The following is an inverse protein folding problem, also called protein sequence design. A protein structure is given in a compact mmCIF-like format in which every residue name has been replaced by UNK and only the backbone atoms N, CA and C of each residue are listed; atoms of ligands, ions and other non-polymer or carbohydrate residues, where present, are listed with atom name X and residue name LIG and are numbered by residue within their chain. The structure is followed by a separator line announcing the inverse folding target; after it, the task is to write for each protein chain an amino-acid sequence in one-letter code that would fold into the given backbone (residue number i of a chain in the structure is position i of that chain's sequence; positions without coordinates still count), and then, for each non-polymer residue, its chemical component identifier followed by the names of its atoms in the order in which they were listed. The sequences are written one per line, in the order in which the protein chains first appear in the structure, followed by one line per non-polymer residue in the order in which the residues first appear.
data_IF_082435076124
#
_entry.id   IF_082435076124
#
_cell.length_a   1.000
_cell.length_b   1.000
_cell.length_c   1.000
_cell.angle_alpha   90.00
_cell.angle_beta   90.00
_cell.angle_gamma   90.00
#
_symmetry.space_group_name_H-M   'P 1'
#
loop_
_entity.id
_entity.type
_entity.pdbx_description
1 polymer ?
#
# COMPACT_ATOMS: atom_id res chain seq x y z
N UNK A 1 2.60 10.55 18.69
CA UNK A 1 2.60 9.17 18.73
C UNK A 1 3.41 8.16 17.85
N UNK A 2 4.78 7.11 18.37
CA UNK A 2 5.03 6.47 17.19
C UNK A 2 4.52 5.70 16.76
N UNK A 3 4.55 5.52 15.40
CA UNK A 3 4.14 3.96 14.31
C UNK A 3 4.01 2.91 14.99
N UNK A 4 2.66 2.71 16.19
CA UNK A 4 2.35 1.63 16.83
C UNK A 4 2.41 0.27 16.33
N UNK A 5 3.19 -0.17 15.72
CA UNK A 5 3.73 -1.31 15.17
C UNK A 5 5.02 -1.46 14.59
N UNK A 6 6.16 -2.37 15.38
CA UNK A 6 6.99 -2.48 15.35
C UNK A 6 7.68 -2.65 14.04
N UNK A 7 8.75 -1.92 13.68
CA UNK A 7 9.31 -1.38 12.48
C UNK A 7 11.26 -1.36 12.01
N UNK A 8 11.94 -2.34 11.35
CA UNK A 8 12.68 -1.84 11.32
C UNK A 8 13.15 -0.32 10.04
N UNK A 9 13.58 0.17 10.32
CA UNK A 9 13.82 1.52 9.36
C UNK A 9 14.78 1.12 8.79
N UNK A 10 14.55 1.86 7.59
CA UNK A 10 15.98 1.16 6.13
C UNK A 10 17.29 1.80 6.74
N UNK A 11 17.25 3.37 7.85
CA UNK A 11 18.59 3.42 8.34
C UNK A 11 18.61 2.70 9.30
N UNK A 12 18.20 1.74 9.74
CA UNK A 12 18.66 1.21 10.49
C UNK A 12 19.23 -0.40 10.20
N UNK A 13 18.79 -0.92 9.11
CA UNK A 13 18.55 -2.24 8.60
C UNK A 13 20.08 -1.93 8.47
N UNK A 14 20.45 -3.35 8.47
CA UNK A 14 22.21 -3.74 8.41
C UNK A 14 22.32 -4.96 7.98
N UNK A 15 23.53 -5.83 7.09
CA UNK A 15 23.35 -6.96 7.07
C UNK A 15 22.34 -7.34 6.18
N UNK A 16 21.80 -8.70 6.35
CA UNK A 16 21.17 -9.37 5.35
C UNK A 16 19.70 -8.49 5.31
N UNK A 17 18.95 -7.91 6.67
CA UNK A 17 18.37 -6.88 6.15
C UNK A 17 18.28 -5.70 5.26
N UNK A 18 19.36 -5.00 5.46
CA UNK A 18 19.63 -3.95 3.75
C UNK A 18 19.63 -4.64 2.91
N UNK A 19 20.47 -5.40 2.51
CA UNK A 19 20.44 -6.33 1.19
C UNK A 19 18.80 -6.78 0.75
N UNK A 20 18.50 -7.00 1.17
CA UNK A 20 16.40 -7.52 0.93
C UNK A 20 16.05 -6.21 0.88
N UNK A 21 16.07 -4.83 1.52
CA UNK A 21 15.55 -4.03 1.70
C UNK A 21 16.31 -2.96 0.58
N UNK A 22 17.44 -3.27 0.10
CA UNK A 22 17.78 -2.70 -1.55
C UNK A 22 16.96 -3.50 -2.79
N UNK A 23 17.07 -4.99 -2.44
CA UNK A 23 16.48 -5.73 -3.46
C UNK A 23 14.58 -5.71 -3.74
N UNK A 24 14.63 -5.31 -3.04
CA UNK A 24 12.81 -5.30 -2.63
C UNK A 24 12.68 -4.18 -3.64
N UNK A 25 13.59 -2.49 -2.99
CA UNK A 25 13.09 -1.60 -3.84
C UNK A 25 13.81 -1.62 -5.56
N UNK A 26 14.57 -2.57 -5.56
CA UNK A 26 15.27 -2.80 -7.32
C UNK A 26 14.12 -3.68 -8.32
N UNK A 27 13.34 -4.32 -6.83
CA UNK A 27 12.53 -5.45 -7.68
C UNK A 27 11.11 -4.81 -7.78
N UNK A 28 10.46 -3.85 -6.92
CA UNK A 28 9.14 -3.41 -7.16
C UNK A 28 9.14 -2.25 -7.76
N UNK A 29 10.44 -1.71 -7.72
CA UNK A 29 10.29 -0.26 -8.32
C UNK A 29 10.22 0.71 -7.46
N UNK A 30 10.10 0.89 -6.33
CA UNK A 30 9.97 2.21 -5.46
C UNK A 30 11.31 2.89 -4.65
N UNK A 31 11.09 4.26 -3.90
CA UNK A 31 11.72 4.89 -3.55
C UNK A 31 11.95 4.07 -2.15
N UNK A 32 10.81 3.95 -1.32
CA UNK A 32 10.88 3.94 -0.19
C UNK A 32 10.30 1.98 0.09
N UNK A 33 10.76 1.45 1.18
CA UNK A 33 10.35 0.25 1.46
C UNK A 33 9.16 0.55 2.41
N UNK A 34 8.04 -0.82 2.29
CA UNK A 34 6.83 -0.36 2.35
C UNK A 34 6.88 -0.84 3.80
N UNK A 35 5.83 -0.35 4.61
CA UNK A 35 6.21 -0.77 6.42
C UNK A 35 5.75 -1.68 6.56
N UNK A 36 5.18 -3.15 5.72
CA UNK A 36 4.64 -4.30 5.92
C UNK A 36 6.18 -5.18 5.46
N UNK A 37 6.62 -4.72 4.96
CA UNK A 37 8.04 -5.52 4.64
C UNK A 37 9.34 -5.04 5.63
N UNK A 38 8.96 -3.74 6.05
CA UNK A 38 9.55 -3.37 7.50
C UNK A 38 9.31 -3.95 8.85
N UNK A 39 7.86 -4.55 8.94
CA UNK A 39 7.32 -5.33 9.55
C UNK A 39 7.79 -6.41 9.87
N UNK A 40 7.85 -7.22 8.98
CA UNK A 40 8.04 -8.58 8.62
C UNK A 40 9.99 -9.24 9.39
N UNK A 41 10.34 -7.75 8.69
CA UNK A 41 11.64 -7.74 9.43
C UNK A 41 12.06 -7.67 11.17
N UNK A 42 10.88 -7.61 11.77
CA UNK A 42 11.31 -7.66 12.81
C UNK A 42 10.76 -9.37 13.65
N UNK A 43 10.12 -10.06 13.02
CA UNK A 43 10.37 -11.57 12.57
C UNK A 43 11.50 -12.46 12.71
N UNK A 44 12.09 -13.19 13.02
CA UNK A 44 12.89 -14.12 12.74
C UNK A 44 12.44 -14.80 11.37
N UNK A 45 13.24 -14.60 10.46
CA UNK A 45 13.18 -15.72 9.29
C UNK A 45 12.01 -15.40 8.40
N UNK A 46 11.24 -14.12 8.57
CA UNK A 46 9.86 -13.92 8.12
C UNK A 46 9.82 -13.12 7.04
N UNK A 47 10.92 -11.95 6.81
CA UNK A 47 10.95 -11.47 5.95
C UNK A 47 11.70 -12.15 4.89
N UNK A 48 12.67 -12.48 4.92
CA UNK A 48 13.74 -13.58 3.80
C UNK A 48 12.71 -14.26 3.32
N UNK A 49 12.03 -15.25 3.97
CA UNK A 49 10.95 -16.52 3.10
C UNK A 49 10.11 -15.31 2.67
N UNK A 50 9.37 -14.72 2.96
CA UNK A 50 8.07 -14.06 2.49
C UNK A 50 8.35 -13.33 0.89
N UNK A 51 9.55 -12.68 1.41
CA UNK A 51 9.83 -12.21 -0.03
C UNK A 51 10.59 -12.63 -0.75
N UNK A 52 11.24 -14.01 -0.72
CA UNK A 52 11.62 -15.34 -1.52
C UNK A 52 10.17 -16.01 -2.64
N UNK A 53 9.16 -15.94 -1.78
CA UNK A 53 7.79 -16.86 -1.73
C UNK A 53 7.36 -15.58 -3.26
N UNK A 54 7.36 -13.78 -2.86
CA UNK A 54 6.55 -13.26 -3.53
C UNK A 54 7.27 -12.41 -4.59
N UNK A 55 8.84 -12.65 -4.81
CA UNK A 55 9.56 -11.73 -5.35
C UNK A 55 9.47 -12.31 -7.08
N UNK A 56 9.13 -13.72 -7.06
CA UNK A 56 9.34 -14.10 -8.50
C UNK A 56 7.69 -13.41 -9.35
N UNK A 57 6.62 -13.22 -8.42
CA UNK A 57 5.22 -12.86 -8.77
C UNK A 57 6.06 -11.06 -9.30
N UNK A 58 6.31 -10.50 -8.43
CA UNK A 58 6.98 -9.20 -9.15
C UNK A 58 7.60 -9.24 -10.64
N UNK A 59 8.93 -10.27 -10.65
CA UNK A 59 9.35 -10.27 -11.57
C UNK A 59 8.63 -10.66 -13.10
N UNK A 60 7.60 -11.74 -12.92
CA UNK A 60 6.81 -11.68 -13.77
C UNK A 60 6.06 -10.51 -14.04
N UNK A 61 5.79 -9.65 -13.36
CA UNK A 61 4.77 -8.54 -13.72
C UNK A 61 2.95 -8.57 -13.71
N UNK A 62 3.16 -9.82 -12.59
CA UNK A 62 1.71 -10.25 -12.21
C UNK A 62 0.96 -9.03 -11.67
N UNK A 63 1.42 -8.41 -10.66
CA UNK A 63 0.93 -7.71 -9.95
C UNK A 63 0.41 -6.29 -10.53
N UNK A 64 1.35 -5.99 -11.57
CA UNK A 64 1.10 -5.02 -12.38
C UNK A 64 0.01 -4.99 -13.47
N UNK A 65 -0.02 -6.62 -14.04
CA UNK A 65 -0.80 -6.67 -14.70
C UNK A 65 -2.38 -6.62 -13.86
N UNK A 66 -2.59 -7.23 -12.93
CA UNK A 66 -3.85 -7.53 -12.30
C UNK A 66 -3.93 -5.79 -11.53
N UNK A 67 -3.34 -5.04 -11.49
CA UNK A 67 -3.48 -3.43 -10.81
C UNK A 67 -4.14 -2.87 -12.79
N UNK A 68 -3.72 -3.12 -13.39
CA UNK A 68 -3.99 -2.68 -14.76
C UNK A 68 -5.62 -3.60 -15.08
N UNK A 69 -5.80 -4.86 -14.44
CA UNK A 69 -7.21 -5.40 -14.34
C UNK A 69 -8.17 -4.88 -13.46
N UNK A 70 -7.71 -4.36 -12.38
CA UNK A 70 -8.90 -3.74 -10.93
C UNK A 70 -9.03 -2.40 -11.64
N UNK A 71 -7.79 -1.91 -11.87
CA UNK A 71 -8.23 -0.27 -11.90
C UNK A 71 -9.45 0.15 -13.03
N UNK A 72 -9.76 -1.14 -13.97
CA UNK A 72 -11.22 -0.51 -15.06
C UNK A 72 -12.13 -1.20 -13.82
N UNK A 73 -12.16 -1.79 -13.16
CA UNK A 73 -13.40 -2.22 -12.22
C UNK A 73 -13.95 -1.41 -10.74
N UNK A 74 -12.52 -0.71 -9.93
CA UNK A 74 -12.82 0.30 -9.09
C UNK A 74 -13.95 0.66 -8.75
N UNK A 75 -14.51 0.86 -7.83
CA UNK A 75 -15.43 1.32 -7.12
C UNK A 75 -14.49 2.74 -6.41
N UNK A 76 -14.84 3.96 -6.97
CA UNK A 76 -14.15 4.99 -6.53
C UNK A 76 -15.37 6.03 -6.05
N UNK A 77 -14.99 6.47 -4.84
CA UNK A 77 -16.19 7.11 -4.12
C UNK A 77 -15.74 8.89 -4.95
N UNK A 78 -16.68 9.37 -5.31
CA UNK A 78 -16.96 11.15 -5.88
C UNK A 78 -16.50 11.81 -4.80
N UNK A 79 -15.19 12.71 -4.95
CA UNK A 79 -14.85 13.49 -3.88
C UNK A 79 -14.99 14.41 -4.62
N UNK A 80 -15.10 16.12 -3.96
CA UNK A 80 -15.13 17.17 -4.33
C UNK A 80 -13.67 17.31 -5.38
N UNK A 81 -13.61 18.27 -6.33
CA UNK A 81 -12.33 18.70 -7.04
C UNK A 81 -11.36 18.96 -6.15
N UNK A 82 -9.85 18.25 -6.83
CA UNK A 82 -8.29 18.67 -6.11
C UNK A 82 -7.69 19.07 -6.82
N UNK A 83 -8.23 19.33 -7.82
CA UNK A 83 -7.67 20.52 -9.24
C UNK A 83 -6.70 21.46 -8.55
N UNK A 84 -5.55 21.98 -9.04
CA UNK A 84 -5.41 23.04 -8.98
C UNK A 84 -3.43 23.16 -8.66
N UNK A 85 -2.79 24.10 -8.71
CA UNK A 85 -1.57 24.22 -8.27
C UNK A 85 -0.95 23.79 -6.99
N UNK A 86 0.49 22.71 -7.31
CA UNK A 86 0.80 22.10 -6.08
C UNK A 86 2.13 21.63 -6.27
N UNK A 87 3.11 21.72 -5.25
CA UNK A 87 4.05 21.65 -5.63
C UNK A 87 4.40 19.94 -6.06
N UNK A 88 5.13 20.16 -7.41
CA UNK A 88 5.45 18.25 -8.16
C UNK A 88 6.00 17.34 -7.56
N UNK A 89 5.73 17.39 -6.05
CA UNK A 89 5.98 16.30 -5.12
C UNK A 89 4.63 15.24 -4.66
N UNK A 90 3.87 16.66 -4.53
CA UNK A 90 2.52 15.75 -4.13
C UNK A 90 1.91 14.89 -5.14
N UNK A 91 1.92 15.36 -6.72
CA UNK A 91 1.51 14.19 -7.54
C UNK A 91 2.32 13.32 -7.39
N UNK A 92 3.77 13.45 -7.47
CA UNK A 92 4.56 12.25 -7.44
C UNK A 92 4.44 11.17 -6.54
N UNK A 93 4.12 11.60 -5.06
CA UNK A 93 3.78 10.86 -4.10
C UNK A 93 2.68 10.33 -3.91
N UNK A 94 1.77 10.57 -5.03
CA UNK A 94 0.32 9.83 -5.12
C UNK A 94 0.31 9.15 -6.53
N UNK A 95 1.31 9.42 -7.39
CA UNK A 95 1.35 8.25 -8.21
C UNK A 95 2.38 7.11 -7.66
N UNK A 96 3.28 7.62 -6.81
CA UNK A 96 4.19 6.76 -6.02
C UNK A 96 3.46 5.24 -5.11
N UNK A 97 2.48 6.05 -4.33
CA UNK A 97 1.90 5.39 -3.71
C UNK A 97 0.44 4.67 -4.28
N UNK A 98 -0.07 5.17 -4.93
CA UNK A 98 -0.97 4.47 -6.24
C UNK A 98 -0.32 3.54 -6.86
N UNK A 99 0.65 3.23 -7.37
CA UNK A 99 1.46 1.84 -8.08
C UNK A 99 1.59 1.35 -6.64
N UNK A 100 2.59 1.34 -5.64
CA UNK A 100 3.12 0.94 -4.98
C UNK A 100 2.30 -0.18 -4.37
N UNK A 101 1.33 0.84 -3.40
CA UNK A 101 0.30 -0.10 -2.47
C UNK A 101 -0.63 -0.92 -3.32
N UNK A 102 -1.23 -0.53 -4.61
CA UNK A 102 -1.85 -1.66 -5.06
C UNK A 102 -1.25 -2.62 -6.10
N UNK A 103 -0.05 -3.07 -6.25
CA UNK A 103 0.96 -4.17 -6.61
C UNK A 103 1.18 -4.48 -5.17
N UNK A 104 1.67 -4.15 -4.37
CA UNK A 104 1.81 -4.79 -2.96
C UNK A 104 0.43 -5.24 -2.49
N UNK A 105 -0.87 -5.03 -2.79
CA UNK A 105 -1.99 -5.91 -2.26
C UNK A 105 -2.27 -6.94 -3.12
N UNK A 106 -1.34 -7.02 -4.06
CA UNK A 106 -1.73 -8.14 -4.85
C UNK A 106 -0.92 -9.60 -4.35
N UNK A 107 0.48 -8.82 -4.65
CA UNK A 107 1.33 -9.91 -3.77
C UNK A 107 1.23 -10.35 -2.34
N UNK A 108 0.83 -9.77 -1.70
CA UNK A 108 0.90 -9.57 -0.36
C UNK A 108 -0.64 -10.19 0.31
N UNK A 109 -1.63 -9.78 -0.86
CA UNK A 109 -2.93 -10.54 -0.81
C UNK A 109 -2.59 -12.33 -1.34
N UNK A 110 -2.09 -12.71 -2.43
CA UNK A 110 -1.56 -13.77 -2.98
C UNK A 110 -0.60 -14.44 -1.96
N UNK A 111 -0.01 -14.16 -0.90
CA UNK A 111 1.22 -14.63 -0.49
C UNK A 111 -0.23 -15.32 0.71
N UNK A 112 -0.76 -14.26 1.03
CA UNK A 112 -2.17 -14.51 2.17
C UNK A 112 -2.74 -15.91 2.01
N UNK A 113 -3.02 -15.70 0.63
CA UNK A 113 -4.10 -16.79 0.31
C UNK A 113 -3.26 -17.76 0.10
N UNK A 114 -2.15 -17.51 -0.38
CA UNK A 114 -1.48 -19.18 0.02
C UNK A 114 -1.36 -19.77 0.78
N UNK A 115 -0.76 -18.94 2.23
CA UNK A 115 -0.62 -19.38 3.50
C UNK A 115 -2.03 -20.24 4.03
N UNK A 116 -3.11 -19.34 3.23
CA UNK A 116 -4.60 -20.17 3.97
C UNK A 116 -5.06 -21.10 3.07
N UNK A 117 -4.36 -21.80 2.46
CA UNK A 117 -4.64 -22.64 1.21
C UNK A 117 -6.31 -22.07 0.68
N UNK A 118 -5.91 -20.61 0.10
CA UNK A 118 -7.25 -20.43 0.03
C UNK A 118 -7.09 -19.85 -1.94
N UNK A 119 -6.45 -20.80 -2.34
CA UNK A 119 -5.79 -19.92 -3.84
C UNK A 119 -7.34 -20.58 -4.79
N UNK A 120 -7.12 -19.53 -5.73
CA UNK A 120 -8.15 -20.08 -6.46
C UNK A 120 -7.83 -21.36 -7.06
N UNK A 121 -9.18 -21.71 -8.06
CA UNK A 121 -9.31 -23.50 -8.80
C UNK A 121 -8.84 -23.22 -10.27
N UNK A 122 -9.17 -22.09 -10.60
CA UNK A 122 -9.36 -21.48 -11.97
C UNK A 122 -9.36 -20.22 -12.05
N UNK A 123 -8.45 -19.41 -12.97
CA UNK A 123 -8.02 -18.15 -13.21
C UNK A 123 -6.92 -17.63 -13.42
N UNK A 124 -6.86 -17.26 -14.71
CA UNK A 124 -4.86 -16.55 -15.29
C UNK A 124 -4.98 -15.35 -15.02
N UNK A 125 -3.64 -14.63 -14.58
CA UNK A 125 -3.55 -13.22 -14.50
C UNK A 125 -2.07 -13.43 -15.59
N UNK A 126 -2.48 -12.84 -17.12
CA UNK A 126 -1.71 -12.71 -18.03
C UNK A 126 -0.20 -11.91 -17.36
N UNK A 127 1.11 -12.14 -17.21
CA UNK A 127 2.24 -11.53 -16.84
C UNK A 127 2.13 -10.59 -17.88
N UNK A 128 2.54 -9.26 -17.43
CA UNK A 128 2.57 -7.58 -18.04
C UNK A 128 3.66 -7.07 -17.87
N UNK A 129 4.31 -5.89 -18.33
CA UNK A 129 5.38 -5.32 -18.13
C UNK A 129 5.65 -4.52 -16.82
N UNK A 130 6.53 -5.05 -15.93
CA UNK A 130 7.20 -4.10 -14.73
C UNK A 130 7.72 -2.83 -15.10
N UNK A 131 6.40 -2.06 -14.21
CA UNK A 131 7.13 -0.42 -13.93
C UNK A 131 8.22 -0.50 -13.52
N UNK A 132 9.46 0.63 -13.69
CA UNK A 132 10.44 0.91 -13.05
C UNK A 132 10.44 1.86 -12.01
N UNK A 133 11.16 1.96 -10.89
CA UNK A 133 10.54 3.22 -9.98
C UNK A 133 10.87 4.87 -10.82
N UNK A 134 9.77 5.44 -10.45
CA UNK A 134 10.27 6.58 -11.25
C UNK A 134 11.57 7.45 -10.35
N UNK A 135 11.73 8.00 -11.71
CA UNK A 135 13.29 9.18 -11.26
C UNK A 135 13.00 10.59 -10.73
N UNK A 136 12.17 10.31 -9.18
CA UNK A 136 11.91 11.30 -8.46
C UNK A 136 12.18 10.80 -7.17
N UNK A 137 12.53 12.09 -6.27
CA UNK A 137 13.14 11.95 -4.92
C UNK A 137 11.65 12.21 -4.53
N UNK A 138 11.28 11.45 -3.17
CA UNK A 138 10.38 11.31 -2.50
C UNK A 138 10.29 12.52 -1.60
N UNK A 139 9.97 13.30 -0.93
CA UNK A 139 10.46 13.84 0.40
C UNK A 139 10.60 13.05 1.17
N UNK A 140 11.03 13.75 2.29
CA UNK A 140 11.50 13.02 3.97
C UNK A 140 10.27 12.39 4.40
N UNK A 141 10.41 11.52 4.76
CA UNK A 141 9.26 10.84 5.56
C UNK A 141 8.52 11.40 6.93
N UNK A 142 7.82 11.90 7.16
CA UNK A 142 7.82 13.33 7.79
C UNK A 142 7.44 12.35 9.41
N UNK A 143 8.24 12.56 10.49
CA UNK A 143 7.50 12.33 11.62
C UNK A 143 6.92 13.42 12.47
N UNK A 144 6.55 13.14 13.74
CA UNK A 144 5.85 14.47 14.73
C UNK A 144 6.88 15.58 14.25
N UNK A 145 7.78 15.40 14.62
CA UNK A 145 8.87 16.57 14.71
C UNK A 145 9.31 17.28 13.42
N UNK A 146 8.83 16.92 12.84
CA UNK A 146 9.59 17.16 11.64
C UNK A 146 8.54 18.24 10.66
N UNK A 147 7.17 18.35 11.07
CA UNK A 147 5.87 19.16 11.18
C UNK A 147 5.36 19.71 12.12
N UNK A 148 5.07 20.90 11.27
CA UNK A 148 3.77 21.75 12.72
C UNK A 148 2.89 20.36 13.47
N UNK A 149 2.44 21.43 14.95
CA UNK A 149 1.57 20.09 15.48
C UNK A 149 0.52 20.28 14.82
N UNK A 150 0.13 20.79 14.16
CA UNK A 150 -1.70 20.85 13.48
C UNK A 150 -1.67 19.97 12.22
N UNK A 151 -0.48 20.08 11.83
CA UNK A 151 -0.05 19.43 10.28
C UNK A 151 -0.51 17.65 10.70
N UNK A 152 0.66 17.76 11.88
CA UNK A 152 0.89 16.26 12.07
C UNK A 152 -0.80 15.39 13.04
N UNK A 153 -1.56 16.64 13.41
CA UNK A 153 -2.58 15.84 13.94
C UNK A 153 -3.88 15.76 12.81
N UNK A 154 -3.85 16.35 11.80
CA UNK A 154 -4.34 16.78 10.56
C UNK A 154 -3.78 14.86 9.90
N UNK A 155 -2.61 15.14 9.81
CA UNK A 155 -2.25 13.33 8.98
C UNK A 155 -2.74 12.47 10.03
N UNK A 156 -2.68 12.55 11.38
CA UNK A 156 -3.45 11.44 12.50
C UNK A 156 -4.59 11.15 12.03
N UNK A 157 -5.65 12.45 11.65
CA UNK A 157 -7.01 12.09 11.38
C UNK A 157 -7.28 11.54 10.18
N UNK A 158 -6.60 12.23 8.87
CA UNK A 158 -6.99 11.54 7.53
C UNK A 158 -6.86 10.35 8.02
N UNK A 159 -5.64 9.78 9.03
CA UNK A 159 -5.42 8.41 8.86
C UNK A 159 -6.43 7.19 9.10
N UNK A 160 -7.78 8.41 9.56
CA UNK A 160 -8.59 7.11 10.47
C UNK A 160 -9.76 6.96 9.49
N UNK A 161 -9.88 7.97 8.11
CA UNK A 161 -11.07 7.98 7.15
C UNK A 161 -10.92 5.86 6.42
N UNK A 162 -11.89 5.82 6.29
CA UNK A 162 -11.98 3.99 5.91
C UNK A 162 -10.85 3.12 7.08
N UNK A 163 -10.97 3.47 8.08
CA UNK A 163 -10.63 2.87 9.17
C UNK A 163 -11.60 1.72 9.86
N UNK A 164 -11.39 0.61 10.35
CA UNK A 164 -12.01 0.07 11.82
C UNK A 164 -11.22 0.87 13.10
N UNK A 165 -12.03 0.50 13.73
CA UNK A 165 -11.64 0.91 15.05
C UNK A 165 -9.90 0.82 15.76
N UNK A 166 -9.52 -0.62 14.77
CA UNK A 166 -7.89 -1.33 15.62
C UNK A 166 -7.95 -2.21 13.97
N UNK A 167 -6.62 -2.54 14.07
CA UNK A 167 -5.43 -1.42 14.09
C UNK A 167 -5.32 -0.23 13.04
N UNK A 168 -4.69 0.42 13.92
CA UNK A 168 -4.48 1.79 12.80
C UNK A 168 -3.02 2.15 12.99
N UNK A 169 -2.47 1.47 11.61
CA UNK A 169 -1.14 1.34 10.60
C UNK A 169 -1.50 2.82 10.26
N UNK A 170 -0.09 3.90 10.48
CA UNK A 170 -0.32 5.16 9.87
C UNK A 170 0.26 4.94 8.54
N UNK A 171 -0.70 5.34 7.89
CA UNK A 171 -0.16 5.43 6.25
C UNK A 171 0.86 6.58 5.69
N UNK A 172 1.97 5.75 5.23
CA UNK A 172 3.14 6.44 4.79
C UNK A 172 2.93 7.64 3.60
N UNK A 173 1.55 7.45 2.69
CA UNK A 173 1.89 8.31 2.28
C UNK A 173 1.32 9.85 2.59
N UNK A 174 0.15 9.87 3.92
CA UNK A 174 0.33 11.08 4.03
C UNK A 174 1.35 11.61 4.84
N UNK A 175 2.33 11.16 5.58
CA UNK A 175 3.20 11.45 6.38
C UNK A 175 4.16 12.19 4.87
N UNK A 176 4.39 11.61 3.76
CA UNK A 176 5.00 12.48 2.76
C UNK A 176 4.36 13.65 2.31
N UNK A 177 3.20 13.37 2.35
CA UNK A 177 2.06 14.85 2.14
C UNK A 177 1.63 15.74 3.01
N UNK A 178 2.80 15.33 4.45
CA UNK A 178 2.63 16.28 5.38
C UNK A 178 3.25 17.49 5.23
N UNK A 179 4.17 17.40 4.01
CA UNK A 179 5.10 18.74 3.82
C UNK A 179 4.22 19.62 2.74
N UNK A 180 3.21 19.25 2.72
CA UNK A 180 1.85 19.99 1.58
C UNK A 180 0.74 20.08 2.73
N UNK A 181 0.80 21.29 3.84
CA UNK A 181 -0.20 21.38 4.57
C UNK A 181 -1.70 22.11 4.08
N UNK A 182 -1.19 22.35 2.93
CA UNK A 182 -2.57 23.03 2.04
C UNK A 182 -3.50 22.20 1.26
N UNK A 183 -2.65 21.26 1.02
CA UNK A 183 -3.00 20.28 0.36
C UNK A 183 -3.27 19.20 1.38
N UNK A 184 -3.21 18.78 2.06
CA UNK A 184 -3.59 17.96 2.87
C UNK A 184 -5.18 18.14 3.68
N UNK A 185 -5.27 19.69 3.96
CA UNK A 185 -6.51 20.30 4.55
C UNK A 185 -7.54 20.35 3.00
N UNK A 186 -7.03 20.27 1.98
CA UNK A 186 -8.33 20.25 1.17
C UNK A 186 -8.80 18.77 0.65
N UNK A 187 -8.01 17.41 1.36
CA UNK A 187 -7.56 16.17 1.28
C UNK A 187 -8.87 15.89 2.33
N UNK A 188 -8.86 16.31 3.04
CA UNK A 188 -9.78 16.17 4.24
C UNK A 188 -10.97 16.37 4.11
N UNK A 189 -11.24 17.95 3.52
CA UNK A 189 -12.58 18.38 3.54
C UNK A 189 -13.22 17.77 1.88
N UNK A 190 -12.25 17.40 0.81
CA UNK A 190 -12.57 16.31 0.04
C UNK A 190 -13.29 14.94 0.30
N UNK A 191 -12.30 14.49 1.32
CA UNK A 191 -13.09 12.86 2.35
C UNK A 191 -13.95 12.98 3.20
N UNK A 192 -13.95 14.30 4.17
CA UNK A 192 -15.04 13.87 5.01
C UNK A 192 -16.61 13.96 4.75
N UNK A 193 -17.38 14.54 3.40
CA UNK A 193 -18.64 13.75 2.93
C UNK A 193 -18.72 12.99 2.60
N UNK A 194 -17.92 12.00 2.06
CA UNK A 194 -17.95 10.88 1.46
C UNK A 194 -17.61 9.87 2.54
N UNK A 195 -16.88 10.28 3.62
CA UNK A 195 -16.45 9.31 5.04
C UNK A 195 -18.28 9.19 5.34
N UNK A 196 -18.73 10.34 5.60
CA UNK A 196 -19.88 10.70 6.56
C UNK A 196 -21.28 9.85 6.14
N UNK A 197 -21.16 10.12 4.47
CA UNK A 197 -22.40 9.18 4.00
C UNK A 197 -22.27 7.59 3.32
N UNK A 198 -20.94 7.47 3.96
CA UNK A 198 -20.55 6.07 3.87
C UNK A 198 -20.03 5.76 2.28
N UNK A 199 -19.92 6.10 1.58
CA UNK A 199 -19.73 5.71 0.32
C UNK A 199 -18.09 5.32 0.41
N UNK A 200 -17.77 6.03 0.84
CA UNK A 200 -15.62 5.77 0.95
C UNK A 200 -15.62 4.29 1.48
N UNK A 201 -16.38 4.19 2.73
CA UNK A 201 -16.14 2.73 3.42
C UNK A 201 -16.55 1.67 2.29
N UNK A 202 -18.01 1.89 1.96
CA UNK A 202 -18.35 0.96 0.66
C UNK A 202 -17.68 0.26 -0.30
N UNK A 203 -16.79 1.82 -0.98
CA UNK A 203 -15.95 1.33 -2.22
C UNK A 203 -14.38 0.69 -1.12
N UNK A 204 -14.26 0.85 -0.38
CA UNK A 204 -12.99 -0.08 -0.06
C UNK A 204 -13.39 -1.34 0.24
N UNK A 205 -14.41 -1.38 0.78
CA UNK A 205 -14.85 -3.14 1.15
C UNK A 205 -15.35 -3.86 -0.22
N UNK A 206 -15.21 -3.04 -1.18
CA UNK A 206 -15.94 -3.63 -2.26
C UNK A 206 -14.80 -4.09 -3.77
N UNK A 207 -14.11 -3.30 -3.06
CA UNK A 207 -12.40 -3.11 -3.69
C UNK A 207 -11.56 -4.42 -2.87
N UNK A 208 -11.45 -3.64 -1.84
CA UNK A 208 -10.94 -4.68 -1.05
C UNK A 208 -11.44 -6.40 -1.79
N UNK A 209 -12.69 -6.68 -1.48
CA UNK A 209 -13.48 -8.16 -2.41
C UNK A 209 -12.45 -8.31 -3.51
N UNK A 210 -12.90 -7.64 -4.12
CA UNK A 210 -12.13 -7.64 -5.93
C UNK A 210 -10.79 -8.30 -6.21
N UNK A 211 -9.92 -7.31 -5.26
CA UNK A 211 -8.47 -7.62 -5.02
C UNK A 211 -8.47 -8.72 -3.95
N UNK A 212 -8.76 -9.29 -3.44
CA UNK A 212 -8.55 -10.30 -3.06
C UNK A 212 -9.13 -11.33 -4.39
N UNK A 213 -10.47 -11.62 -5.03
CA UNK A 213 -10.13 -12.83 -6.22
C UNK A 213 -9.15 -12.71 -7.08
N UNK A 214 -8.23 -11.52 -7.29
CA UNK A 214 -7.51 -11.18 -8.36
C UNK A 214 -6.17 -11.58 -7.86
N UNK A 215 -6.25 -11.59 -6.24
CA UNK A 215 -4.87 -11.92 -5.56
C UNK A 215 -4.88 -13.73 -5.54
N UNK A 216 -6.20 -14.36 -5.34
CA UNK A 216 -5.94 -15.40 -5.24
C UNK A 216 -5.94 -16.04 -6.31
N UNK A 217 -6.13 -15.26 -7.50
CA UNK A 217 -5.60 -15.76 -8.78
C UNK A 217 -4.20 -16.10 -8.38
N UNK A 218 -3.56 -15.11 -8.58
CA UNK A 218 -1.97 -14.71 -8.44
C UNK A 218 -1.18 -15.97 -7.24
N UNK A 219 -1.98 -16.32 -6.91
CA UNK A 219 -1.11 -17.12 -5.59
C UNK A 219 -0.83 -18.83 -5.80
N UNK A 220 -2.11 -18.80 -7.57
CA UNK A 220 -1.49 -20.11 -8.18
C UNK A 220 -0.11 -19.88 -8.85
N UNK A 221 0.46 -18.95 -8.51
CA UNK A 221 2.01 -18.80 -9.02
C UNK A 221 3.39 -18.82 -8.04
N UNK A 222 2.82 -19.29 -6.96
CA UNK A 222 3.43 -18.76 -5.40
C UNK A 222 3.90 -20.78 -5.45
N UNK A 223 5.02 -21.16 -5.34
CA UNK A 223 6.11 -22.01 -5.52
C UNK A 223 6.94 -21.83 -4.21
N UNK A 224 6.28 -22.23 -2.71
CA UNK A 224 7.20 -21.88 -1.86
C UNK A 224 7.03 -23.55 -1.32
N UNK A 225 7.96 -23.80 0.39
CA UNK A 225 7.96 -24.58 1.45
C UNK A 225 7.42 -23.79 2.11
N UNK A 226 6.24 -24.31 2.96
CA UNK A 226 5.57 -24.14 3.72
C UNK A 226 6.30 -23.30 5.12
N UNK A 227 6.65 -22.34 5.76
CA UNK A 227 7.27 -22.05 6.90
C UNK A 227 6.67 -22.24 8.00
N UNK A 228 8.02 -22.58 9.10
CA UNK A 228 7.21 -22.82 10.56
C UNK A 228 6.58 -21.85 11.24
N UNK A 229 6.33 -20.70 10.97
CA UNK A 229 5.41 -19.58 10.87
C UNK A 229 4.68 -18.81 10.68
N UNK A 230 3.89 -19.87 9.65
CA UNK A 230 3.04 -19.64 8.80
C UNK A 230 1.77 -18.50 9.19
N UNK A 231 1.64 -19.21 10.03
CA UNK A 231 0.17 -18.31 11.06
C UNK A 231 0.82 -16.61 11.38
N UNK A 232 1.79 -16.49 12.18
CA UNK A 232 2.26 -15.48 12.39
C UNK A 232 2.53 -14.59 11.45
N UNK A 233 3.38 -14.91 10.45
CA UNK A 233 3.35 -14.45 8.65
C UNK A 233 2.47 -14.20 8.22
N UNK A 234 1.10 -14.74 8.19
CA UNK A 234 -0.03 -14.97 7.46
C UNK A 234 -0.89 -13.25 7.92
N UNK A 235 -0.97 -13.38 9.73
CA UNK A 235 -1.34 -12.23 10.35
C UNK A 235 -0.76 -11.11 10.01
N UNK A 236 0.71 -11.27 9.86
CA UNK A 236 1.39 -9.82 9.84
C UNK A 236 0.92 -9.00 8.84
N UNK A 237 0.74 -10.02 7.66
CA UNK A 237 1.15 -9.73 6.28
C UNK A 237 -1.03 -9.29 6.23
N UNK A 238 -1.90 -9.59 6.57
CA UNK A 238 -3.25 -9.23 6.92
C UNK A 238 -3.39 -8.39 7.25
N UNK A 239 -2.53 -7.36 8.76
CA UNK A 239 -3.04 -6.31 9.06
C UNK A 239 -2.91 -5.67 7.63
N UNK A 240 -2.07 -5.25 6.90
CA UNK A 240 -1.59 -4.74 5.96
C UNK A 240 -2.93 -5.04 5.04
N UNK A 241 -3.42 -6.28 4.40
CA UNK A 241 -3.63 -6.27 3.27
C UNK A 241 -5.44 -6.22 3.77
N UNK A 242 -5.64 -5.80 4.94
CA UNK A 242 -7.29 -5.40 5.73
C UNK A 242 -7.12 -4.50 5.87
N UNK A 243 -6.48 -3.45 6.62
CA UNK A 243 -6.19 -2.79 6.97
C UNK A 243 -5.82 -1.47 5.94
N UNK A 244 -4.37 -1.44 6.54
CA UNK A 244 -3.72 -0.16 6.02
C UNK A 244 -3.56 -0.04 4.13
N UNK A 245 -3.14 -0.85 3.32
CA UNK A 245 -2.90 -0.99 2.50
C UNK A 245 -4.28 -1.30 1.38
N UNK A 246 -5.37 -1.59 1.92
CA UNK A 246 -6.51 -2.11 1.56
C UNK A 246 -7.58 -1.03 1.38
N UNK A 247 -7.11 0.40 2.38
CA UNK A 247 -7.94 1.27 2.69
C UNK A 247 -7.41 2.34 1.64
N UNK A 248 -6.23 2.49 1.59
CA UNK A 248 -5.31 3.30 1.27
C UNK A 248 -5.19 3.30 -0.20
N UNK A 249 -5.41 2.21 -0.87
CA UNK A 249 -4.76 1.53 -2.51
C UNK A 249 -6.46 2.72 -3.10
N UNK A 250 -7.34 2.52 -1.89
CA UNK A 250 -8.72 2.87 -2.72
C UNK A 250 -8.78 4.71 -2.63
N UNK A 251 -8.33 5.04 -1.25
CA UNK A 251 -7.98 6.34 -1.22
C UNK A 251 -6.82 7.16 -2.36
N UNK A 252 -6.16 6.65 -2.48
CA UNK A 252 -5.35 7.61 -3.06
C UNK A 252 -5.84 7.29 -4.36
N UNK A 253 -6.19 6.16 -4.98
CA UNK A 253 -6.74 6.32 -6.42
C UNK A 253 -7.73 7.34 -6.45
N UNK A 254 -9.01 7.86 -5.69
CA UNK A 254 -9.90 8.40 -5.28
C UNK A 254 -9.10 10.01 -5.46
N UNK A 255 -7.96 10.09 -4.91
CA UNK A 255 -7.39 11.16 -4.72
C UNK A 255 -6.88 11.68 -6.10
N UNK A 256 -6.44 10.80 -6.92
CA UNK A 256 -5.71 11.37 -7.76
C UNK A 256 -6.70 11.55 -9.01
N UNK A 257 -7.93 10.68 -9.08
CA UNK A 257 -9.13 10.89 -9.97
C UNK A 257 -9.96 12.52 -9.28
N UNK A 258 -9.95 12.51 -8.60
CA UNK A 258 -10.06 14.23 -8.31
C UNK A 258 -9.03 15.38 -8.43
N UNK A 259 -7.64 14.87 -8.42
CA UNK A 259 -6.72 16.02 -9.13
C UNK A 259 -6.52 15.85 -10.58
N UNK A 260 -7.94 14.80 -11.37
CA UNK A 260 -7.78 15.19 -12.72
C UNK A 260 -6.88 14.04 -13.06
N UNK A 261 -6.51 12.75 -12.22
CA UNK A 261 -5.73 11.58 -12.82
C UNK A 261 -7.24 11.06 -13.74
N UNK A 262 -6.65 9.36 -14.54
CA UNK A 262 -7.62 8.43 -15.31
C UNK A 262 -8.01 7.57 -14.05
N UNK A 263 -9.36 7.23 -14.27
CA UNK A 263 -9.79 5.85 -13.30
C UNK A 263 -8.84 4.83 -13.67
#
# INVERSE_FOLDING_TARGET
MSDPLPAITEAAATGEIADLFADIRATVGVRVVNLVWRHLATMDGALPWAWAAVKPLYLAGLPDAAMAAFHRTMDIPRLASLAGEEPASVDAVLASYDHSNTINLFALGALRAWLNDAVARDGKITPGPRKAAPDLALPKLASEEDVAPDTWALVLHLNKFGDEPQPLILASMYRHLAHAPLFLQRVEAALAPVAADGSLRKAILDNRRTAAALAADIARAISAERPAHAVEIEKAVGLFVDHAIGKMVTICRAIRVARGGPL
#
